data_IF_909300198729
#
_entry.id   IF_909300198729
#
_cell.length_a   1.000
_cell.length_b   1.000
_cell.length_c   1.000
_cell.angle_alpha   90.00
_cell.angle_beta   90.00
_cell.angle_gamma   90.00
#
_symmetry.space_group_name_H-M   'P 1'
#
loop_
_entity.id
_entity.type
_entity.pdbx_description
1 polymer ?
#
# COMPACT_ATOMS: atom_id res chain seq x y z
N UNK A 1 12.92 12.07 1.24
CA UNK A 1 12.89 11.55 -0.23
C UNK A 1 13.94 11.15 -0.94
N UNK A 2 14.97 12.48 -1.26
CA UNK A 2 15.62 12.09 -2.35
C UNK A 2 16.53 11.08 -2.43
N UNK A 3 16.87 10.19 -1.06
CA UNK A 3 17.10 8.85 -0.34
C UNK A 3 17.08 7.75 -0.28
N UNK A 4 15.73 7.47 -0.97
CA UNK A 4 14.73 6.31 -1.34
C UNK A 4 14.77 6.48 -2.73
N UNK A 5 15.60 5.67 -3.51
CA UNK A 5 15.43 5.05 -4.99
C UNK A 5 14.07 4.75 -5.44
N UNK A 6 13.52 5.04 -6.40
CA UNK A 6 12.46 4.66 -7.10
C UNK A 6 12.19 3.43 -7.27
N UNK A 7 13.73 2.63 -7.92
CA UNK A 7 13.16 1.12 -7.49
C UNK A 7 12.76 0.62 -6.18
N UNK A 8 13.46 1.06 -5.36
CA UNK A 8 13.16 0.83 -3.87
C UNK A 8 11.44 0.78 -3.89
N UNK A 9 11.12 1.53 -3.96
CA UNK A 9 9.59 1.99 -3.87
C UNK A 9 8.36 1.19 -5.00
N UNK A 10 9.09 1.50 -5.95
CA UNK A 10 8.03 0.39 -7.08
C UNK A 10 8.27 -1.26 -6.50
N UNK A 11 9.34 -1.68 -6.28
CA UNK A 11 9.67 -3.31 -5.24
C UNK A 11 8.50 -3.39 -4.12
N UNK A 12 9.00 -2.30 -3.38
CA UNK A 12 7.99 -2.67 -1.94
C UNK A 12 6.48 -2.13 -2.45
N UNK A 13 6.11 -1.25 -2.86
CA UNK A 13 4.60 -1.22 -3.98
C UNK A 13 3.92 -2.48 -4.43
N UNK A 14 5.12 -3.03 -5.30
CA UNK A 14 4.55 -4.09 -6.00
C UNK A 14 4.39 -5.36 -4.94
N UNK A 15 5.48 -5.51 -3.81
CA UNK A 15 5.81 -6.51 -2.84
C UNK A 15 4.60 -6.61 -1.93
N UNK A 16 3.74 -5.05 -1.60
CA UNK A 16 2.26 -4.73 -1.04
C UNK A 16 1.13 -5.70 -1.49
N UNK A 17 0.99 -5.10 -2.94
CA UNK A 17 -0.11 -5.50 -3.68
C UNK A 17 -0.21 -7.26 -3.90
N UNK A 18 1.38 -7.80 -4.19
CA UNK A 18 1.23 -9.27 -3.76
C UNK A 18 0.67 -9.95 -3.09
N UNK A 19 1.21 -9.13 -1.63
CA UNK A 19 0.60 -9.59 -0.35
C UNK A 19 -0.88 -9.74 -0.33
N UNK A 20 -1.40 -8.83 -0.56
CA UNK A 20 -2.69 -8.81 -0.36
C UNK A 20 -3.26 -9.47 -1.49
N UNK A 21 -3.20 -9.45 -2.86
CA UNK A 21 -3.59 -10.42 -3.77
C UNK A 21 -3.64 -12.15 -3.00
N UNK A 22 -2.56 -12.28 -2.43
CA UNK A 22 -1.78 -14.33 -1.89
C UNK A 22 -2.94 -14.20 -0.58
N UNK A 23 -2.74 -12.57 0.05
CA UNK A 23 -3.67 -13.11 1.24
C UNK A 23 -4.96 -13.21 1.23
N UNK A 24 -5.78 -12.36 0.05
CA UNK A 24 -7.12 -12.86 -0.06
C UNK A 24 -7.71 -13.85 -1.49
N UNK A 25 -7.00 -14.73 -1.52
CA UNK A 25 -6.98 -15.53 -1.76
C UNK A 25 -7.82 -16.94 -1.13
N UNK A 26 -7.61 -17.29 0.17
CA UNK A 26 -8.50 -17.75 0.99
C UNK A 26 -10.08 -17.18 0.89
N UNK A 27 -10.17 -15.81 1.45
CA UNK A 27 -11.57 -15.16 1.68
C UNK A 27 -12.30 -15.46 0.15
N UNK A 28 -11.79 -15.30 -0.90
CA UNK A 28 -12.37 -15.49 -2.28
C UNK A 28 -12.84 -16.98 -2.58
N UNK A 29 -12.02 -17.94 -2.40
CA UNK A 29 -12.79 -19.13 -2.10
C UNK A 29 -13.71 -19.47 -1.01
N UNK A 30 -13.91 -18.75 0.16
CA UNK A 30 -14.45 -18.56 1.80
C UNK A 30 -13.91 -19.40 2.32
N UNK A 31 -12.50 -20.02 2.57
CA UNK A 31 -12.06 -20.22 3.27
C UNK A 31 -11.39 -19.35 4.44
N UNK A 32 -11.03 -19.58 5.35
CA UNK A 32 -10.61 -18.28 6.35
C UNK A 32 -8.84 -18.83 6.73
N UNK A 33 -8.58 -17.75 6.39
CA UNK A 33 -7.50 -18.25 6.42
C UNK A 33 -6.43 -16.61 7.26
N UNK A 34 -5.42 -17.27 8.12
CA UNK A 34 -4.70 -16.05 9.11
C UNK A 34 -3.44 -15.93 9.34
N UNK A 35 -2.84 -15.07 9.28
CA UNK A 35 -0.79 -15.28 9.24
C UNK A 35 -0.19 -14.49 8.15
N UNK A 36 0.85 -15.10 7.94
CA UNK A 36 1.59 -14.39 7.16
C UNK A 36 1.07 -15.41 5.15
N UNK A 37 1.83 -14.87 4.29
CA UNK A 37 1.35 -15.05 2.99
C UNK A 37 1.33 -16.90 2.70
N UNK A 38 3.01 -17.21 3.05
CA UNK A 38 2.89 -18.48 2.93
C UNK A 38 2.49 -19.41 3.77
N UNK A 39 1.62 -19.16 5.14
CA UNK A 39 0.94 -19.98 5.83
C UNK A 39 -0.96 -20.44 5.52
N UNK A 40 -1.33 -18.12 5.03
CA UNK A 40 -2.18 -18.13 3.80
C UNK A 40 -2.62 -19.26 2.90
N UNK A 41 -1.48 -19.35 2.01
CA UNK A 41 -1.45 -20.27 0.63
C UNK A 41 -1.27 -21.79 1.48
N UNK A 42 -0.41 -22.05 2.26
CA UNK A 42 -0.61 -23.24 2.61
C UNK A 42 -1.84 -24.14 3.21
N UNK A 43 -2.29 -22.96 4.09
CA UNK A 43 -4.26 -23.41 4.51
C UNK A 43 -4.88 -23.62 3.51
N UNK A 44 -4.53 -22.83 2.54
CA UNK A 44 -5.67 -22.85 0.95
C UNK A 44 -5.43 -24.36 0.61
N UNK A 45 -4.22 -24.67 0.47
CA UNK A 45 -3.87 -25.70 -0.45
C UNK A 45 -3.75 -27.11 0.33
N UNK A 46 -4.13 -27.03 1.73
CA UNK A 46 -4.16 -28.36 2.67
C UNK A 46 -5.42 -28.59 2.85
N UNK A 47 -6.18 -27.32 3.04
CA UNK A 47 -7.94 -27.46 3.06
C UNK A 47 -8.51 -27.09 1.84
N UNK A 48 -8.32 -27.65 0.91
CA UNK A 48 -8.92 -27.14 -0.43
C UNK A 48 -10.47 -27.19 0.00
N UNK A 49 -11.49 -26.78 0.65
CA UNK A 49 -12.80 -26.66 0.63
C UNK A 49 -13.74 -25.60 0.42
N UNK A 50 -13.86 -25.33 -1.27
CA UNK A 50 -14.06 -23.97 -1.66
C UNK A 50 -15.43 -24.00 -1.27
N UNK A 51 -15.94 -22.66 -0.62
CA UNK A 51 -17.20 -22.32 -0.81
C UNK A 51 -17.87 -21.70 -1.77
N UNK A 52 -18.94 -22.36 -2.75
CA UNK A 52 -19.55 -22.24 -4.51
C UNK A 52 -20.21 -20.76 -3.30
N UNK A 53 -20.91 -20.53 -2.58
CA UNK A 53 -21.54 -19.29 -2.15
C UNK A 53 -20.52 -17.90 -2.18
N UNK A 54 -19.65 -18.46 -1.82
CA UNK A 54 -18.26 -17.19 -1.43
C UNK A 54 -17.50 -16.99 -3.19
N UNK A 55 -17.01 -17.73 -3.65
CA UNK A 55 -16.95 -17.88 -4.91
C UNK A 55 -18.10 -16.85 -5.94
N UNK A 56 -19.11 -17.40 -5.89
CA UNK A 56 -20.18 -16.35 -6.44
C UNK A 56 -19.90 -15.07 -6.16
N UNK A 57 -20.09 -14.54 -4.99
CA UNK A 57 -19.63 -13.45 -4.43
C UNK A 57 -18.61 -12.83 -4.75
N UNK A 58 -17.86 -13.48 -4.39
CA UNK A 58 -15.95 -12.52 -5.16
C UNK A 58 -16.47 -12.39 -6.52
N UNK A 59 -16.89 -13.46 -7.41
CA UNK A 59 -16.60 -13.11 -8.63
C UNK A 59 -17.57 -12.01 -9.55
N UNK A 60 -19.04 -12.40 -8.64
CA UNK A 60 -19.88 -10.79 -9.56
C UNK A 60 -18.79 -9.59 -8.44
N UNK A 61 -18.69 -9.20 -7.48
CA UNK A 61 -17.66 -8.38 -6.78
C UNK A 61 -16.63 -7.98 -8.26
N UNK A 62 -15.81 -8.85 -8.41
CA UNK A 62 -14.88 -8.57 -9.34
C UNK A 62 -15.25 -8.32 -10.73
N UNK A 63 -16.36 -8.75 -11.08
CA UNK A 63 -17.33 -8.74 -12.80
C UNK A 63 -17.98 -7.22 -12.47
N UNK A 64 -18.34 -6.57 -10.95
CA UNK A 64 -18.56 -5.23 -10.64
C UNK A 64 -17.29 -4.28 -10.88
N UNK A 65 -16.16 -4.54 -10.16
CA UNK A 65 -15.33 -3.83 -10.03
C UNK A 65 -14.94 -3.20 -11.10
N UNK A 66 -14.68 -4.29 -11.97
CA UNK A 66 -13.63 -4.50 -13.64
C UNK A 66 -14.24 -4.06 -14.54
N UNK A 67 -15.72 -4.00 -14.91
CA UNK A 67 -16.75 -3.96 -15.68
C UNK A 67 -17.24 -2.53 -15.60
N UNK A 68 -17.24 -2.01 -14.38
CA UNK A 68 -17.76 -0.73 -14.08
C UNK A 68 -17.20 0.18 -15.24
N UNK A 69 -18.08 0.70 -16.06
CA UNK A 69 -17.76 2.48 -17.20
C UNK A 69 -17.08 3.08 -16.16
N UNK A 70 -15.78 3.73 -17.07
CA UNK A 70 -15.40 5.43 -16.44
C UNK A 70 -16.23 6.14 -15.93
N UNK A 71 -17.73 6.09 -17.05
CA UNK A 71 -18.56 7.23 -16.74
C UNK A 71 -19.54 7.06 -15.49
N UNK A 72 -19.41 5.92 -15.20
CA UNK A 72 -20.51 5.53 -14.01
C UNK A 72 -19.60 5.55 -12.54
N UNK A 73 -18.03 5.24 -12.62
CA UNK A 73 -16.85 5.26 -11.73
C UNK A 73 -16.79 6.65 -11.16
N UNK A 74 -17.31 7.74 -12.47
CA UNK A 74 -16.35 8.99 -11.45
C UNK A 74 -18.11 9.89 -10.86
N UNK A 75 -19.20 9.09 -10.89
CA UNK A 75 -19.59 9.31 -9.34
C UNK A 75 -20.24 8.37 -8.16
N UNK A 76 -19.82 7.02 -8.67
CA UNK A 76 -19.76 5.97 -7.60
C UNK A 76 -18.79 5.21 -8.01
N UNK A 77 -17.68 5.29 -6.66
CA UNK A 77 -16.38 4.63 -7.07
C UNK A 77 -16.95 2.85 -7.58
N UNK A 78 -16.30 2.28 -8.67
CA UNK A 78 -16.50 0.96 -8.53
C UNK A 78 -16.39 -0.01 -7.11
N UNK A 79 -15.33 -0.16 -6.27
CA UNK A 79 -15.48 -0.43 -4.99
C UNK A 79 -16.74 -0.16 -4.05
N UNK A 80 -17.66 0.91 -4.07
CA UNK A 80 -18.39 1.28 -3.15
C UNK A 80 -19.76 0.69 -3.82
N UNK A 81 -19.97 0.51 -5.61
CA UNK A 81 -21.19 -0.06 -6.23
C UNK A 81 -21.11 -1.53 -5.78
N UNK A 82 -19.91 -2.55 -6.00
CA UNK A 82 -20.59 -3.67 -4.95
C UNK A 82 -20.69 -3.49 -4.21
N UNK A 83 -20.02 -2.96 -3.20
CA UNK A 83 -21.05 -3.16 -1.66
C UNK A 83 -22.03 -2.73 -1.85
N UNK A 84 -22.57 -1.89 -2.34
CA UNK A 84 -23.96 -1.14 -2.65
C UNK A 84 -25.17 -2.57 -3.18
N UNK A 85 -24.35 -3.26 -4.29
CA UNK A 85 -25.67 -4.17 -4.69
C UNK A 85 -25.18 -5.61 -4.13
N UNK A 86 -23.79 -6.00 -3.86
CA UNK A 86 -23.58 -7.40 -3.64
C UNK A 86 -23.79 -7.70 -2.30
N UNK A 87 -23.88 -6.21 -1.43
CA UNK A 87 -24.44 -6.99 0.37
C UNK A 87 -25.82 -7.30 0.43
N UNK A 88 -26.49 -6.57 -0.52
CA UNK A 88 -27.86 -7.04 -0.19
C UNK A 88 -28.06 -8.06 -0.84
N UNK A 89 -27.84 -8.35 -2.24
CA UNK A 89 -28.05 -9.59 -2.88
C UNK A 89 -27.25 -10.91 -2.01
N UNK A 90 -26.19 -10.63 -1.19
CA UNK A 90 -26.04 -11.80 -0.24
C UNK A 90 -26.85 -12.13 0.78
N UNK A 91 -27.25 -10.70 1.20
CA UNK A 91 -28.24 -10.80 2.48
C UNK A 91 -29.71 -11.95 1.31
N UNK A 92 -30.06 -11.53 0.69
CA UNK A 92 -30.65 -12.74 0.24
C UNK A 92 -31.36 -13.46 -0.35
N UNK A 93 -30.04 -13.67 -1.15
CA UNK A 93 -29.50 -15.15 -1.74
C UNK A 93 -28.78 -16.50 -0.72
N UNK A 94 -28.13 -15.95 0.41
CA UNK A 94 -27.58 -16.78 0.87
C UNK A 94 -28.25 -16.33 2.77
N UNK A 95 -28.69 -17.17 3.43
CA UNK A 95 -29.01 -17.51 4.62
C UNK A 95 -28.11 -17.30 5.55
N UNK A 96 -28.23 -17.35 7.23
CA UNK A 96 -27.33 -17.08 7.91
C UNK A 96 -26.18 -18.20 8.22
N UNK A 97 -24.93 -18.53 8.28
CA UNK A 97 -23.98 -19.09 8.06
C UNK A 97 -23.24 -19.94 6.83
N UNK A 98 -23.71 -20.20 5.87
CA UNK A 98 -23.60 -19.67 4.51
C UNK A 98 -22.22 -19.33 3.85
N UNK A 99 -22.18 -17.90 4.55
CA UNK A 99 -21.32 -16.95 3.83
C UNK A 99 -20.22 -16.48 5.45
N UNK A 100 -19.11 -16.52 5.19
CA UNK A 100 -18.59 -15.69 6.62
C UNK A 100 -18.51 -13.92 6.00
N UNK A 101 -19.10 -13.85 6.87
CA UNK A 101 -19.36 -12.05 6.96
C UNK A 101 -18.56 -10.94 8.31
N UNK A 102 -18.14 -10.04 7.84
CA UNK A 102 -17.62 -9.33 9.16
C UNK A 102 -17.85 -9.50 10.26
N UNK A 103 -19.01 -9.56 10.68
CA UNK A 103 -19.79 -9.86 12.42
C UNK A 103 -20.09 -8.49 13.24
N UNK A 104 -19.74 -8.87 14.27
CA UNK A 104 -19.91 -7.93 15.28
C UNK A 104 -18.97 -6.74 14.66
N UNK A 105 -19.29 -5.52 15.05
CA UNK A 105 -18.75 -4.22 15.26
C UNK A 105 -18.79 -3.55 16.01
N UNK A 106 -17.82 -2.98 17.29
CA UNK A 106 -17.73 -1.92 17.97
C UNK A 106 -18.37 -1.05 18.20
N UNK A 107 -19.53 -0.77 18.52
CA UNK A 107 -20.19 0.75 18.27
C UNK A 107 -20.16 1.51 19.51
N UNK A 108 -20.10 2.89 19.14
CA UNK A 108 -20.03 3.63 19.54
C UNK A 108 -18.63 5.29 19.70
N UNK A 109 -18.85 6.24 19.88
CA UNK A 109 -18.20 7.12 20.09
C UNK A 109 -16.96 6.35 20.58
N UNK A 110 -15.03 5.84 20.03
CA UNK A 110 -13.83 5.95 20.91
C UNK A 110 -13.95 6.36 22.15
N UNK A 111 -13.51 5.76 23.03
CA UNK A 111 -13.35 6.34 24.23
C UNK A 111 -11.84 6.76 24.33
N UNK A 112 -11.77 8.14 25.42
CA UNK A 112 -10.20 8.09 25.50
C UNK A 112 -9.93 7.48 26.34
N UNK A 113 -8.49 6.77 25.80
CA UNK A 113 -7.73 5.84 26.70
C UNK A 113 -6.20 6.63 26.78
N UNK A 114 -6.17 6.75 28.26
CA UNK A 114 -4.34 6.76 28.86
C UNK A 114 -3.99 5.24 28.35
N UNK A 115 -2.90 5.03 27.46
CA UNK A 115 -2.03 3.80 27.74
C UNK A 115 -1.58 3.35 29.12
N UNK A 116 -1.65 2.26 29.39
CA UNK A 116 -0.89 1.96 30.69
C UNK A 116 0.29 1.43 29.76
N UNK A 117 1.64 2.31 30.26
CA UNK A 117 2.37 1.51 29.67
C UNK A 117 3.27 1.30 30.62
N UNK A 118 3.21 -0.37 30.71
CA UNK A 118 4.81 -1.16 31.54
C UNK A 118 5.96 -1.06 31.02
N UNK A 119 6.45 -0.55 31.78
CA UNK A 119 8.23 -0.52 31.70
C UNK A 119 8.46 -1.82 30.73
N UNK A 120 8.28 -3.14 31.00
CA UNK A 120 8.58 -4.29 30.68
C UNK A 120 8.55 -4.19 28.97
N UNK A 121 7.79 -3.42 28.34
CA UNK A 121 6.82 -3.67 26.86
C UNK A 121 8.28 -2.14 26.50
N UNK A 122 8.51 -1.47 27.10
CA UNK A 122 8.93 0.15 26.46
C UNK A 122 9.71 -0.35 25.47
N UNK A 123 10.81 -1.34 24.84
CA UNK A 123 11.88 -1.57 24.09
C UNK A 123 10.99 -2.07 22.68
N UNK A 124 10.33 -2.92 22.61
CA UNK A 124 9.14 -3.02 21.71
C UNK A 124 8.09 -2.42 21.31
N UNK A 125 7.96 -1.39 21.98
CA UNK A 125 6.57 0.06 21.63
C UNK A 125 7.92 0.81 21.22
N UNK A 126 8.96 1.11 21.40
CA UNK A 126 9.65 2.11 20.68
C UNK A 126 10.09 1.28 19.82
N UNK A 127 10.28 0.03 19.43
CA UNK A 127 10.97 -0.33 18.31
C UNK A 127 9.83 -0.45 17.34
N UNK A 128 8.84 -0.77 17.88
CA UNK A 128 7.71 -0.91 16.82
C UNK A 128 7.12 0.46 15.94
N UNK A 129 7.01 1.12 17.01
CA UNK A 129 6.87 3.30 16.79
C UNK A 129 7.76 3.69 15.76
N UNK A 130 9.12 3.43 16.16
CA UNK A 130 10.59 3.64 15.18
C UNK A 130 9.96 3.28 13.59
N UNK A 131 10.01 1.94 13.88
CA UNK A 131 9.38 1.51 12.69
C UNK A 131 8.40 1.79 11.46
N UNK A 132 6.94 2.01 12.32
CA UNK A 132 5.81 2.57 12.03
C UNK A 132 5.87 4.21 11.54
N UNK A 133 6.91 5.07 12.40
CA UNK A 133 6.86 6.09 12.08
C UNK A 133 7.89 6.55 10.71
N UNK A 134 9.29 5.70 10.21
CA UNK A 134 9.85 5.37 9.30
C UNK A 134 8.77 5.30 7.57
N UNK A 135 8.18 4.01 7.82
CA UNK A 135 7.17 3.09 7.06
C UNK A 135 5.84 4.72 6.95
N UNK A 136 5.41 5.24 8.18
CA UNK A 136 4.67 6.05 7.52
C UNK A 136 5.11 7.39 6.91
N UNK A 137 6.54 7.96 7.50
CA UNK A 137 7.10 8.65 6.92
C UNK A 137 6.93 9.03 5.29
N UNK A 138 7.63 7.57 4.79
CA UNK A 138 7.89 7.30 4.04
C UNK A 138 6.42 7.27 2.66
N UNK A 139 5.38 6.84 2.98
CA UNK A 139 4.47 6.60 2.17
C UNK A 139 3.42 8.10 2.17
N UNK A 140 3.80 8.53 3.46
CA UNK A 140 2.80 9.94 3.09
C UNK A 140 3.53 10.81 2.33
N UNK A 141 5.21 11.14 2.25
CA UNK A 141 5.63 11.96 1.47
C UNK A 141 5.74 11.08 0.04
N UNK A 142 5.34 10.17 0.10
CA UNK A 142 5.87 9.39 -1.26
C UNK A 142 3.98 9.97 -1.86
N UNK A 143 2.89 9.57 -1.15
CA UNK A 143 1.74 9.94 -1.39
C UNK A 143 1.37 11.98 -2.16
N UNK A 144 2.33 12.66 -1.09
CA UNK A 144 2.02 13.70 -1.34
C UNK A 144 3.21 14.36 -2.76
N UNK A 145 4.19 13.23 -2.72
CA UNK A 145 4.88 13.64 -4.33
C UNK A 145 4.14 13.25 -6.10
N UNK A 146 3.40 12.37 -5.26
CA UNK A 146 2.36 11.76 -6.08
C UNK A 146 0.92 12.62 -6.40
N UNK A 147 0.71 13.27 -5.56
CA UNK A 147 -0.56 14.38 -5.44
C UNK A 147 0.08 15.68 -6.12
N UNK A 148 1.40 16.14 -5.63
CA UNK A 148 1.99 17.40 -6.21
C UNK A 148 2.25 17.03 -7.88
N UNK A 149 2.91 15.86 -8.35
CA UNK A 149 2.68 15.52 -9.88
C UNK A 149 1.55 15.90 -10.62
N UNK A 150 0.28 15.22 -10.22
CA UNK A 150 -0.98 14.98 -10.64
C UNK A 150 -1.83 16.92 -10.39
N UNK A 151 -1.84 17.35 -9.69
CA UNK A 151 -2.09 19.11 -9.15
C UNK A 151 -1.32 20.11 -9.45
N UNK A 152 -0.18 19.59 -9.96
CA UNK A 152 1.63 20.49 -10.41
C UNK A 152 1.26 21.98 -9.10
N UNK A 153 1.26 21.40 -7.81
CA UNK A 153 1.56 22.14 -6.69
C UNK A 153 2.76 21.63 -5.95
N UNK A 154 3.50 21.85 -5.00
CA UNK A 154 4.41 21.65 -4.11
C UNK A 154 4.00 21.50 -2.41
N UNK A 155 3.53 20.72 -1.96
CA UNK A 155 3.72 20.21 -0.88
C UNK A 155 4.57 20.57 0.39
N UNK A 156 4.39 20.85 1.87
CA UNK A 156 5.98 21.63 2.19
C UNK A 156 5.92 19.74 3.51
N UNK A 157 7.31 18.89 2.89
CA UNK A 157 7.25 17.85 3.36
C UNK A 157 7.38 18.00 5.40
N UNK A 158 7.70 19.19 5.78
CA UNK A 158 8.25 19.20 7.20
C UNK A 158 6.91 19.35 8.08
N UNK A 159 5.94 19.74 7.56
CA UNK A 159 3.69 20.51 7.96
C UNK A 159 3.74 18.72 7.52
N UNK A 160 3.72 18.07 6.65
CA UNK A 160 3.13 16.97 6.12
C UNK A 160 3.13 15.77 7.40
N UNK A 161 4.88 15.89 7.89
CA UNK A 161 5.41 14.93 8.97
C UNK A 161 4.94 15.55 9.89
N UNK A 162 4.68 16.25 10.54
CA UNK A 162 4.65 16.91 12.14
C UNK A 162 2.71 16.51 12.25
N UNK A 163 1.85 16.82 10.96
CA UNK A 163 0.82 16.55 10.94
C UNK A 163 0.14 15.27 10.79
N UNK A 164 1.20 14.50 10.22
CA UNK A 164 0.77 12.85 9.99
C UNK A 164 1.51 12.41 11.42
N UNK A 165 2.39 12.98 12.46
CA UNK A 165 2.88 12.61 13.89
C UNK A 165 1.96 13.16 14.64
N UNK A 166 0.74 14.18 14.50
CA UNK A 166 0.32 14.45 15.81
C UNK A 166 -1.20 14.06 15.44
N UNK A 167 -1.48 13.44 13.83
CA UNK A 167 -2.81 12.63 13.54
C UNK A 167 -2.52 11.00 14.53
N UNK A 168 -1.40 10.69 14.44
CA UNK A 168 -1.21 9.30 15.22
C UNK A 168 -0.98 9.60 16.52
N UNK A 169 -0.96 10.44 17.06
CA UNK A 169 -0.76 10.65 18.63
C UNK A 169 -1.67 10.96 18.87
N UNK A 170 -2.98 11.69 18.12
CA UNK A 170 -4.44 11.75 18.47
C UNK A 170 -4.62 10.89 18.36
N UNK A 171 -4.69 10.04 17.40
CA UNK A 171 -5.46 8.49 16.99
C UNK A 171 -5.21 7.67 18.00
N UNK A 172 -3.54 7.70 18.57
CA UNK A 172 -3.37 6.43 19.95
C UNK A 172 -4.56 7.08 21.02
N UNK A 173 -4.52 7.77 21.46
CA UNK A 173 -5.34 8.25 22.43
C UNK A 173 -6.79 7.66 22.53
N UNK A 174 -7.32 7.44 21.26
CA UNK A 174 -8.44 6.84 21.20
C UNK A 174 -8.16 5.59 20.74
N UNK A 175 -7.43 4.37 21.02
CA UNK A 175 -6.80 3.36 20.70
C UNK A 175 -7.37 3.01 19.29
N UNK A 176 -6.34 4.35 18.47
CA UNK A 176 -6.90 3.86 16.97
C UNK A 176 -5.27 3.24 16.51
N UNK A 177 -5.25 2.68 15.49
CA UNK A 177 -3.82 2.21 14.73
C UNK A 177 -3.42 3.40 14.06
N UNK A 178 -1.82 3.49 14.30
CA UNK A 178 -1.52 4.37 13.50
C UNK A 178 -1.61 4.18 11.81
N UNK A 179 -1.58 5.41 11.14
CA UNK A 179 -1.89 5.79 9.47
C UNK A 179 -1.03 6.38 8.79
N UNK A 180 -1.22 6.17 7.64
CA UNK A 180 -0.59 6.79 6.89
C UNK A 180 -0.98 7.28 5.60
N UNK A 181 -0.56 8.09 4.74
CA UNK A 181 -1.02 8.50 3.33
C UNK A 181 -0.95 7.48 2.18
N UNK A 182 -2.39 7.84 1.48
CA UNK A 182 -2.61 6.55 1.05
C UNK A 182 -2.91 6.81 -0.61
N UNK A 183 -1.56 6.92 -1.49
CA UNK A 183 -1.51 7.42 -2.38
C UNK A 183 -2.93 7.15 -3.52
N UNK A 184 -3.46 5.78 -3.41
CA UNK A 184 -4.59 5.32 -4.54
C UNK A 184 -5.83 6.44 -4.53
N UNK A 185 -5.97 6.79 -3.38
CA UNK A 185 -7.32 8.03 -2.37
C UNK A 185 -6.86 8.93 -2.95
N UNK A 186 -5.51 8.87 -2.64
CA UNK A 186 -5.39 10.79 -2.91
C UNK A 186 -5.59 11.21 -4.14
N UNK A 187 -4.95 10.04 -5.00
CA UNK A 187 -4.78 10.44 -6.72
C UNK A 187 -6.52 10.07 -7.21
N UNK A 188 -7.48 9.84 -6.41
CA UNK A 188 -8.94 9.52 -7.20
C UNK A 188 -9.38 10.62 -6.59
N UNK A 189 -9.02 11.12 -5.19
CA UNK A 189 -9.61 12.84 -4.73
C UNK A 189 -9.19 13.77 -5.25
N UNK A 190 -7.72 14.00 -5.76
CA UNK A 190 -7.01 15.40 -6.91
C UNK A 190 -7.98 14.97 -7.95
N UNK A 191 -8.34 13.61 -8.77
CA UNK A 191 -8.40 13.61 -10.16
C UNK A 191 -10.11 13.76 -9.89
N UNK A 192 -10.92 13.62 -9.15
CA UNK A 192 -12.16 14.71 -8.75
C UNK A 192 -12.62 16.05 -8.14
N UNK A 193 -11.64 16.88 -8.24
CA UNK A 193 -11.18 17.76 -8.15
C UNK A 193 -11.21 18.72 -6.34
N UNK A 194 -10.44 17.31 -5.85
CA UNK A 194 -10.40 17.78 -4.44
C UNK A 194 -9.27 18.43 -4.21
N UNK A 195 -9.53 19.71 -4.46
CA UNK A 195 -7.62 20.41 -3.95
C UNK A 195 -7.26 21.25 -2.77
N UNK A 196 -7.89 21.29 -1.43
CA UNK A 196 -8.06 21.24 -0.34
C UNK A 196 -7.76 20.37 1.04
N UNK A 197 -7.08 20.50 2.17
CA UNK A 197 -7.18 19.94 3.20
C UNK A 197 -9.10 19.42 3.61
N UNK A 198 -10.14 20.26 3.49
CA UNK A 198 -11.19 19.77 3.80
C UNK A 198 -11.70 18.41 3.13
N UNK A 199 -11.09 18.49 1.80
CA UNK A 199 -11.56 16.97 1.45
C UNK A 199 -11.49 15.73 2.61
N UNK A 200 -10.28 15.97 2.47
CA UNK A 200 -9.60 14.79 3.66
C UNK A 200 -10.63 15.30 4.92
N UNK A 201 -11.07 16.33 5.84
CA UNK A 201 -12.02 16.46 6.72
C UNK A 201 -13.45 15.73 6.62
N UNK A 202 -14.43 15.95 5.29
CA UNK A 202 -15.31 15.50 4.95
C UNK A 202 -15.12 13.73 5.04
N UNK A 203 -14.35 13.52 4.69
CA UNK A 203 -13.86 11.59 4.57
C UNK A 203 -13.45 11.29 5.92
N UNK A 204 -12.86 12.22 7.03
CA UNK A 204 -12.85 11.57 8.54
C UNK A 204 -14.44 11.64 8.83
N UNK A 205 -15.44 12.80 9.09
CA UNK A 205 -16.21 13.28 9.15
C UNK A 205 -17.42 11.77 8.63
N UNK A 206 -17.04 11.40 7.38
CA UNK A 206 -18.30 10.49 7.18
C UNK A 206 -17.97 9.08 7.59
N UNK A 207 -16.55 8.95 7.80
CA UNK A 207 -16.41 7.34 8.36
C UNK A 207 -17.19 7.54 9.98
N UNK A 208 -16.47 9.00 10.45
CA UNK A 208 -17.17 8.75 12.03
C UNK A 208 -19.25 8.78 12.16
N UNK A 209 -19.79 8.64 11.26
CA UNK A 209 -21.30 8.95 10.62
C UNK A 209 -21.04 7.66 10.52
N UNK A 210 -20.61 6.72 9.84
CA UNK A 210 -20.55 5.01 9.18
C UNK A 210 -20.27 4.52 11.06
N UNK A 211 -19.44 4.64 11.34
CA UNK A 211 -18.85 4.49 12.45
C UNK A 211 -20.23 4.49 13.20
N UNK A 212 -20.46 5.30 13.89
CA UNK A 212 -21.86 5.67 14.99
C UNK A 212 -23.05 4.91 14.89
N UNK A 213 -23.56 5.21 13.45
CA UNK A 213 -24.22 5.01 13.15
C UNK A 213 -25.20 3.59 11.78
N UNK A 214 -24.15 3.48 11.01
CA UNK A 214 -23.59 2.41 9.80
C UNK A 214 -23.10 1.24 10.59
N UNK A 215 -22.86 0.76 11.87
CA UNK A 215 -21.97 -0.54 11.70
C UNK A 215 -22.84 -1.75 11.42
N UNK A 216 -24.53 -1.74 11.86
CA UNK A 216 -25.08 -2.49 11.63
C UNK A 216 -24.73 -3.46 9.82
N UNK A 217 -25.12 -2.08 9.23
CA UNK A 217 -24.86 -2.51 8.00
C UNK A 217 -23.51 -2.89 7.19
N UNK A 218 -22.70 -2.55 7.69
CA UNK A 218 -21.06 -3.13 7.51
C UNK A 218 -20.81 -4.54 8.22
N UNK A 219 -21.40 -4.93 9.07
CA UNK A 219 -21.70 -6.07 9.60
C UNK A 219 -21.78 -7.39 8.59
N UNK A 220 -22.83 -7.07 8.07
CA UNK A 220 -23.70 -7.98 6.86
C UNK A 220 -22.81 -7.95 5.81
N UNK A 221 -21.23 -7.47 5.43
CA UNK A 221 -20.71 -7.25 4.72
C UNK A 221 -20.03 -8.82 4.29
N UNK A 222 -20.07 -9.98 3.28
CA UNK A 222 -19.31 -10.68 3.08
C UNK A 222 -18.17 -10.96 2.94
N UNK A 223 -16.67 -11.69 3.84
CA UNK A 223 -15.14 -11.68 3.53
C UNK A 223 -15.27 -11.90 2.12
N UNK A 224 -15.97 -12.36 1.35
CA UNK A 224 -15.92 -13.04 -0.40
C UNK A 224 -15.66 -11.57 -0.81
N UNK A 225 -16.56 -10.22 -0.35
CA UNK A 225 -16.85 -9.13 -1.47
C UNK A 225 -15.77 -8.22 -0.86
N UNK A 226 -15.36 -8.31 -0.13
CA UNK A 226 -14.38 -7.73 0.11
C UNK A 226 -12.80 -8.16 -0.63
N UNK A 227 -12.90 -9.59 -0.46
CA UNK A 227 -11.39 -9.92 -1.03
C UNK A 227 -11.40 -9.93 -2.24
N UNK A 228 -12.78 -9.90 -3.15
CA UNK A 228 -12.86 -9.14 -4.67
C UNK A 228 -12.54 -7.69 -4.53
N UNK A 229 -12.66 -6.57 -3.77
CA UNK A 229 -12.34 -5.21 -3.70
C UNK A 229 -11.13 -5.35 -3.44
N UNK A 230 -10.36 -6.06 -2.57
CA UNK A 230 -9.07 -6.07 -1.93
C UNK A 230 -8.15 -6.39 -3.49
N UNK A 231 -8.06 -7.94 -3.83
CA UNK A 231 -7.44 -7.78 -5.09
C UNK A 231 -7.47 -6.72 -6.16
N UNK A 232 -8.28 -6.38 -6.45
CA UNK A 232 -8.08 -4.89 -7.37
C UNK A 232 -7.65 -3.97 -7.16
N UNK A 233 -7.93 -3.54 -5.80
CA UNK A 233 -6.65 -2.72 -5.07
C UNK A 233 -5.45 -3.50 -5.31
N UNK A 234 -4.76 -4.28 -4.41
CA UNK A 234 -3.91 -5.11 -4.89
C UNK A 234 -3.52 -5.01 -6.22
N UNK A 235 -3.80 -5.21 -7.13
CA UNK A 235 -3.96 -5.02 -9.00
C UNK A 235 -3.41 -3.62 -9.15
N UNK A 236 -4.06 -3.15 -8.22
CA UNK A 236 -3.54 -1.13 -8.32
C UNK A 236 -2.75 -0.98 -8.07
N UNK A 237 -2.03 -1.52 -6.75
CA UNK A 237 -1.07 -0.95 -6.50
C UNK A 237 0.41 -1.61 -6.74
N UNK A 238 0.40 -2.41 -7.28
CA UNK A 238 1.72 -2.94 -8.53
C UNK A 238 1.96 -2.17 -9.32
N UNK A 239 3.23 -1.51 -9.27
CA UNK A 239 3.95 -1.09 -10.61
C UNK A 239 4.04 -1.74 -11.49
N UNK A 240 2.84 -2.37 -12.25
CA UNK A 240 3.06 -2.82 -13.85
C UNK A 240 3.89 -2.05 -14.90
N UNK A 241 4.29 -0.83 -14.56
CA UNK A 241 4.70 0.29 -15.37
C UNK A 241 6.27 -0.43 -15.51
N UNK A 242 6.77 -0.39 -14.47
CA UNK A 242 7.98 -0.39 -14.15
C UNK A 242 8.25 -1.88 -14.42
N UNK A 243 7.57 -2.96 -13.45
CA UNK A 243 7.76 -4.11 -13.60
C UNK A 243 8.02 -4.75 -15.19
N UNK A 244 7.27 -4.04 -16.13
CA UNK A 244 7.00 -4.48 -17.22
C UNK A 244 8.32 -3.82 -17.92
N UNK A 245 9.56 -2.83 -18.05
CA UNK A 245 10.37 -1.97 -18.09
C UNK A 245 11.41 -2.46 -17.33
N UNK A 246 11.22 -3.65 -16.65
CA UNK A 246 12.60 -4.48 -15.75
C UNK A 246 13.60 -4.52 -16.45
N UNK A 247 13.29 -5.27 -17.65
CA UNK A 247 14.03 -5.90 -18.91
C UNK A 247 15.10 -5.10 -19.20
N UNK A 248 14.90 -3.67 -19.19
CA UNK A 248 15.35 -2.23 -19.81
C UNK A 248 16.29 -1.69 -18.79
N UNK A 249 16.02 -1.62 -18.05
CA UNK A 249 16.62 -0.93 -17.06
C UNK A 249 17.80 -1.95 -16.63
N UNK A 250 19.24 -1.23 -15.93
CA UNK A 250 20.26 -1.81 -15.84
C UNK A 250 20.39 -3.09 -14.73
N UNK A 251 20.77 -4.23 -14.80
CA UNK A 251 20.54 -5.16 -13.81
C UNK A 251 20.83 -4.85 -12.44
N UNK A 252 21.38 -3.85 -11.92
CA UNK A 252 22.06 -3.14 -10.61
C UNK A 252 20.74 -3.28 -10.05
N UNK A 253 19.15 -1.86 -11.05
CA UNK A 253 18.46 -1.30 -10.60
C UNK A 253 17.07 -2.44 -10.45
N UNK A 254 17.22 -3.57 -11.33
CA UNK A 254 16.23 -4.40 -11.45
C UNK A 254 16.76 -5.41 -10.40
N UNK A 255 17.90 -5.79 -10.17
CA UNK A 255 18.13 -6.80 -8.49
C UNK A 255 17.53 -6.24 -7.69
N UNK A 256 18.02 -4.67 -7.58
CA UNK A 256 17.40 -3.93 -6.27
C UNK A 256 15.57 -4.19 -6.44
N UNK A 257 15.02 -3.57 -7.45
CA UNK A 257 13.47 -3.76 -7.55
C UNK A 257 12.90 -5.16 -6.88
N UNK A 258 13.90 -6.08 -7.63
CA UNK A 258 12.83 -7.68 -7.71
C UNK A 258 13.63 -8.12 -6.18
N UNK A 259 14.63 -8.18 -5.82
CA UNK A 259 15.00 -7.87 -4.25
C UNK A 259 14.24 -7.55 -3.14
N UNK A 260 13.96 -6.36 -3.50
CA UNK A 260 13.04 -5.61 -2.19
C UNK A 260 11.39 -6.30 -2.43
N UNK A 261 10.92 -6.46 -3.68
CA UNK A 261 9.78 -7.30 -3.84
C UNK A 261 9.57 -8.57 -3.55
N UNK A 262 10.53 -9.74 -3.55
CA UNK A 262 10.69 -10.71 -2.83
C UNK A 262 10.89 -10.57 -1.09
N UNK A 263 11.64 -9.74 -0.39
CA UNK A 263 12.41 -9.76 0.72
C UNK A 263 10.91 -9.07 1.10
N UNK A 264 9.90 -8.27 0.47
CA UNK A 264 8.51 -7.46 1.30
C UNK A 264 7.61 -8.34 1.25
N UNK A 265 7.77 -9.79 0.10
CA UNK A 265 6.73 -10.83 0.34
C UNK A 265 6.40 -11.77 1.17
N UNK A 266 8.28 -12.52 0.94
CA UNK A 266 8.27 -13.33 1.83
C UNK A 266 8.92 -13.28 3.05
N UNK A 267 9.72 -12.47 3.45
CA UNK A 267 10.45 -12.15 4.55
C UNK A 267 9.76 -11.22 5.56
N UNK A 268 10.14 -9.41 5.49
CA UNK A 268 9.60 -8.98 6.32
C UNK A 268 9.53 -7.44 5.40
N UNK A 269 8.58 -6.90 5.84
CA UNK A 269 8.35 -5.69 5.11
C UNK A 269 9.22 -4.46 5.39
N UNK A 270 9.73 -4.56 7.06
CA UNK A 270 10.66 -3.55 7.10
C UNK A 270 12.13 -3.64 6.57
N UNK A 271 12.49 -4.53 6.86
CA UNK A 271 13.93 -5.10 6.32
C UNK A 271 14.08 -4.81 4.82
N UNK A 272 12.99 -5.36 3.81
CA UNK A 272 13.20 -5.26 2.87
C UNK A 272 13.36 -3.77 2.46
N UNK A 273 12.44 -2.83 2.86
CA UNK A 273 12.74 -1.10 2.65
C UNK A 273 14.39 -0.85 2.95
N UNK A 274 14.56 -0.89 4.82
CA UNK A 274 16.06 -0.12 5.04
C UNK A 274 16.98 -0.89 3.85
N UNK A 275 17.05 -2.53 3.89
CA UNK A 275 18.14 -3.41 3.01
C UNK A 275 18.12 -2.67 1.60
N UNK A 276 17.07 -2.55 1.14
CA UNK A 276 16.82 -1.69 -0.59
C UNK A 276 17.15 -0.71 -0.37
N UNK A 277 16.98 0.56 0.58
CA UNK A 277 17.56 1.56 0.42
C UNK A 277 18.99 1.72 0.46
N UNK A 278 19.44 0.79 1.59
CA UNK A 278 21.11 0.89 1.85
C UNK A 278 21.91 0.36 0.38
N UNK A 279 21.46 -0.42 -0.04
CA UNK A 279 21.92 -1.45 -1.30
C UNK A 279 21.80 -0.41 -2.40
N UNK A 280 20.62 0.09 -2.91
CA UNK A 280 20.58 1.35 -3.58
C UNK A 280 21.14 2.44 -3.74
N UNK A 281 21.17 2.99 -2.47
CA UNK A 281 22.28 3.97 -2.07
C UNK A 281 23.91 3.87 -2.27
N UNK A 282 24.03 2.29 -1.94
CA UNK A 282 25.67 1.93 -2.13
C UNK A 282 25.79 1.77 -3.67
N UNK A 283 25.06 1.56 -4.88
CA UNK A 283 25.05 1.59 -6.01
C UNK A 283 25.10 2.53 -6.46
N UNK A 284 24.27 3.79 -6.03
CA UNK A 284 24.14 5.13 -6.52
C UNK A 284 25.73 6.06 -6.11
N UNK A 285 26.08 5.63 -5.39
CA UNK A 285 27.78 6.71 -5.00
C UNK A 285 28.49 5.43 -5.75
N UNK A 286 28.48 4.58 -6.18
CA UNK A 286 29.67 3.36 -6.89
C UNK A 286 29.60 4.01 -8.17
N UNK A 287 28.23 4.58 -8.84
CA UNK A 287 27.82 5.12 -10.37
C UNK A 287 28.84 6.52 -10.37
N UNK A 288 28.41 7.73 -9.30
CA UNK A 288 28.78 8.64 -8.98
C UNK A 288 30.28 8.72 -8.89
N UNK A 289 31.36 7.92 -8.78
CA UNK A 289 32.35 7.82 -8.34
C UNK A 289 33.19 7.46 -9.69
N UNK A 290 32.36 6.44 -9.95
CA UNK A 290 32.76 6.01 -11.87
C UNK A 290 32.96 7.23 -12.66
N UNK A 291 31.66 7.70 -12.77
CA UNK A 291 31.44 8.92 -13.43
C UNK A 291 32.74 10.15 -13.50
N UNK A 292 32.93 10.56 -12.07
CA UNK A 292 33.80 11.63 -11.65
C UNK A 292 34.99 10.93 -12.02
N UNK A 293 35.93 9.98 -11.93
CA UNK A 293 37.01 9.04 -12.20
C UNK A 293 36.70 9.34 -13.80
N UNK A 294 36.19 8.70 -14.65
CA UNK A 294 36.02 9.33 -15.98
C UNK A 294 36.27 10.39 -16.59
N UNK A 295 35.12 11.47 -16.05
CA UNK A 295 35.64 13.03 -16.12
C UNK A 295 37.18 13.33 -15.55
N UNK A 296 37.49 12.72 -14.58
CA UNK A 296 39.16 13.02 -14.11
C UNK A 296 40.22 12.82 -15.22
N UNK A 297 39.93 11.83 -16.05
CA UNK A 297 40.64 10.67 -16.94
C UNK A 297 40.61 11.26 -18.03
N UNK A 298 39.37 12.34 -18.52
CA UNK A 298 39.36 12.86 -19.89
C UNK A 298 39.72 14.67 -19.50
N UNK A 299 39.86 15.01 -18.29
CA UNK A 299 40.56 16.06 -18.13
C UNK A 299 41.95 16.06 -18.22
N UNK A 300 42.19 15.07 -18.02
CA UNK A 300 43.84 15.14 -18.08
C UNK A 300 45.37 15.25 -19.44
N UNK A 301 45.23 16.11 -18.76
CA UNK A 301 46.50 16.49 -20.39
C UNK A 301 47.18 15.35 -20.81
N UNK A 302 47.73 14.19 -20.14
CA UNK A 302 48.66 13.21 -20.39
C UNK A 302 48.13 12.35 -21.05
N UNK A 303 46.72 12.23 -20.92
CA UNK A 303 45.73 10.99 -21.67
C UNK A 303 45.98 11.30 -23.28
N UNK A 304 45.71 13.01 -23.54
CA UNK A 304 45.26 13.41 -24.48
C UNK A 304 46.73 13.82 -25.35
N UNK A 305 47.74 13.94 -24.81
CA UNK A 305 49.38 13.53 -25.76
C UNK A 305 49.60 11.62 -25.87
N UNK A 306 49.20 10.94 -25.36
CA UNK A 306 49.30 9.23 -25.40
C UNK A 306 48.49 8.90 -26.97
N UNK A 307 47.16 9.91 -26.80
CA UNK A 307 46.50 9.25 -27.77
C UNK A 307 46.96 10.45 -29.16
N UNK A 308 47.20 11.09 -28.88
CA UNK A 308 47.88 11.81 -30.30
C UNK A 308 49.23 11.21 -30.77
N UNK A 309 49.94 10.18 -30.03
CA UNK A 309 51.35 9.28 -30.07
C UNK A 309 51.07 8.20 -31.02
N UNK A 310 49.62 7.70 -30.39
CA UNK A 310 49.18 6.81 -31.32
C UNK A 310 48.29 6.84 -32.43
N UNK A 311 48.18 7.63 -32.90
CA UNK A 311 47.24 8.47 -34.04
C UNK A 311 48.31 8.85 -35.18
N UNK A 312 49.91 8.68 -35.10
CA UNK A 312 51.19 8.64 -36.22
C UNK A 312 51.37 7.35 -36.47
#
# INVERSE_FOLDING_TARGET
ITLVPYSVVSGFMSGIGFIIIALQIGPLLGITTQGKVIDSLTTVFSNFQPNPAAIGISVMTLGIVFLTPRKISQWVPAPLLALLIVTPISIFMFGEGQLVRIGDIPRGVPSLTIPSIFNQYLPIIFKAGLVLAVLGAIDSLLTSLVADNISQTKHNSDRELIGQGIGNAVAGLFTGLPGAGATMRTVINVKSGGSTPISGMVHSVVLLIVLVGAGPLAEQIPNALLAGILIKVGLDIIDWGFLKRAHKLSLKTSAVMYGVLLMTVFWDLIWAVLVGVFIANMLTIDSITETQLEGMDEDNPLSKDDQAKNAL
#
